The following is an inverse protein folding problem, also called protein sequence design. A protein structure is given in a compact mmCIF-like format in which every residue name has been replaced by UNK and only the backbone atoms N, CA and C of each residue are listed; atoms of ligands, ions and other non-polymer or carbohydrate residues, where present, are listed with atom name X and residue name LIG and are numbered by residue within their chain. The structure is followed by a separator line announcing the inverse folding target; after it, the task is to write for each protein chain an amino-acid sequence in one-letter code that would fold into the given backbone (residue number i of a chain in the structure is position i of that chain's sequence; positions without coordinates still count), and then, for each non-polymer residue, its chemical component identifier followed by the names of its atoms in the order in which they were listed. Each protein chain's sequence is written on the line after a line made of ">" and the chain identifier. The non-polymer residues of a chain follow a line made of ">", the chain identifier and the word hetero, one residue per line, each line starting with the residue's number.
data_IF_030889237104
#
_entry.id   IF_030889237104
#
_cell.length_a   1.000
_cell.length_b   1.000
_cell.length_c   1.000
_cell.angle_alpha   90.00
_cell.angle_beta   90.00
_cell.angle_gamma   90.00
#
_symmetry.space_group_name_H-M   'P 1'
#
loop_
_entity.id
_entity.type
_entity.pdbx_description
1 polymer ?
#
# COMPACT_ATOMS: atom_id res chain seq x y z
N UNK A 1 42.80 0.93 -40.48
CA UNK A 1 42.93 1.13 -41.70
C UNK A 1 41.30 1.29 -42.20
N UNK A 2 41.51 3.07 -42.15
CA UNK A 2 40.41 4.08 -42.13
C UNK A 2 39.82 4.09 -43.77
N UNK A 3 38.69 3.34 -43.97
CA UNK A 3 38.01 3.36 -45.58
C UNK A 3 37.88 4.64 -45.89
N UNK A 4 38.37 5.43 -46.64
CA UNK A 4 37.86 6.49 -46.82
C UNK A 4 36.55 6.77 -48.10
N UNK A 5 35.27 6.14 -47.74
CA UNK A 5 34.44 6.11 -48.83
C UNK A 5 33.92 7.53 -49.80
N UNK A 6 34.78 7.62 -50.91
CA UNK A 6 35.12 8.28 -51.89
C UNK A 6 33.27 8.60 -52.69
N UNK A 7 32.68 9.21 -52.25
CA UNK A 7 31.68 9.59 -53.05
C UNK A 7 32.41 10.31 -54.48
N UNK A 8 31.14 8.85 -55.52
CA UNK A 8 31.59 9.07 -56.66
C UNK A 8 30.30 9.96 -57.03
N UNK A 9 30.64 11.59 -57.41
CA UNK A 9 29.97 12.14 -57.84
C UNK A 9 29.51 11.73 -59.26
N UNK A 10 28.52 12.04 -60.20
CA UNK A 10 28.22 12.08 -61.29
C UNK A 10 28.47 12.76 -62.37
N UNK A 11 29.81 12.94 -62.86
CA UNK A 11 30.27 13.61 -64.16
C UNK A 11 29.00 14.48 -64.98
N UNK A 12 28.39 15.50 -64.73
CA UNK A 12 27.43 15.99 -65.40
C UNK A 12 28.57 16.92 -66.30
N UNK A 13 28.21 17.29 -67.49
CA UNK A 13 28.79 17.84 -68.38
C UNK A 13 28.42 19.15 -68.39
N UNK A 14 29.40 20.43 -68.38
CA UNK A 14 29.48 21.78 -68.19
C UNK A 14 28.52 22.28 -69.39
N UNK A 15 27.54 23.07 -68.95
CA UNK A 15 26.80 23.85 -69.64
C UNK A 15 28.11 25.39 -70.14
N UNK A 16 27.78 25.62 -71.45
CA UNK A 16 28.51 26.08 -72.20
C UNK A 16 28.76 28.00 -71.70
N UNK A 17 28.08 28.62 -71.12
CA UNK A 17 28.22 29.49 -70.48
C UNK A 17 28.59 29.45 -68.51
N UNK A 18 28.82 28.23 -68.03
CA UNK A 18 29.19 28.18 -66.65
C UNK A 18 28.38 28.11 -65.65
N UNK A 19 26.80 28.43 -66.02
CA UNK A 19 25.90 29.15 -65.25
C UNK A 19 24.66 28.03 -64.87
N UNK A 20 25.04 27.53 -63.94
CA UNK A 20 24.03 26.61 -63.49
C UNK A 20 22.63 26.91 -63.13
N UNK A 21 21.18 26.94 -64.58
CA UNK A 21 19.99 27.41 -64.67
C UNK A 21 19.15 26.69 -63.66
N UNK A 22 19.73 25.36 -62.87
CA UNK A 22 18.49 25.03 -61.89
C UNK A 22 19.54 24.30 -60.60
N UNK A 23 19.33 24.20 -59.50
CA UNK A 23 20.05 23.74 -58.68
C UNK A 23 19.60 22.06 -59.08
N UNK A 24 20.92 21.00 -58.27
CA UNK A 24 20.61 19.32 -58.23
C UNK A 24 19.57 19.01 -56.74
N UNK A 25 18.61 18.52 -57.36
CA UNK A 25 17.77 18.23 -56.54
C UNK A 25 17.97 17.02 -55.73
N UNK A 26 18.40 17.15 -54.61
CA UNK A 26 18.54 16.25 -53.45
C UNK A 26 17.61 15.37 -52.99
N UNK A 27 17.28 14.28 -53.25
CA UNK A 27 16.43 13.20 -52.39
C UNK A 27 16.52 13.47 -51.16
N UNK A 28 15.28 13.62 -50.87
CA UNK A 28 14.81 13.82 -49.43
C UNK A 28 15.45 12.64 -48.46
N UNK A 29 16.35 13.00 -47.98
CA UNK A 29 16.73 12.17 -46.84
C UNK A 29 16.53 11.83 -45.31
N UNK A 30 15.82 12.74 -45.31
CA UNK A 30 15.10 12.61 -43.55
C UNK A 30 13.39 12.36 -43.59
N UNK A 31 13.21 11.26 -43.37
CA UNK A 31 12.17 10.62 -43.16
C UNK A 31 11.82 10.72 -41.68
N UNK A 32 11.18 12.11 -41.03
CA UNK A 32 11.15 12.50 -39.69
C UNK A 32 9.92 10.82 -38.98
N UNK A 33 11.12 9.74 -38.64
CA UNK A 33 9.84 8.92 -37.79
C UNK A 33 9.07 9.64 -36.96
N UNK A 34 8.16 9.84 -36.85
CA UNK A 34 7.52 10.03 -35.50
C UNK A 34 7.05 8.89 -34.99
N UNK A 35 6.92 9.43 -33.51
CA UNK A 35 6.20 8.13 -32.78
C UNK A 35 4.64 7.33 -33.41
N UNK A 36 4.93 5.96 -33.83
CA UNK A 36 3.60 5.63 -33.77
C UNK A 36 2.46 5.78 -32.98
N UNK A 37 1.24 6.00 -33.71
CA UNK A 37 0.41 6.29 -32.59
C UNK A 37 -0.16 5.27 -31.36
N UNK A 38 0.03 3.81 -31.79
CA UNK A 38 0.16 2.68 -31.15
C UNK A 38 1.49 2.19 -30.73
N UNK A 39 1.28 2.08 -29.04
CA UNK A 39 2.49 0.79 -28.75
C UNK A 39 2.39 -0.21 -29.28
N UNK A 40 3.97 -0.59 -29.57
CA UNK A 40 4.15 -1.95 -29.94
C UNK A 40 3.61 -3.03 -29.27
N UNK A 41 3.61 -4.07 -29.84
CA UNK A 41 2.85 -5.95 -29.22
C UNK A 41 3.87 -5.92 -27.50
N UNK A 42 5.07 -5.58 -27.85
CA UNK A 42 6.18 -6.43 -26.55
C UNK A 42 6.36 -5.41 -25.99
N UNK A 43 5.73 -4.48 -26.32
CA UNK A 43 5.40 -2.93 -25.30
C UNK A 43 4.72 -3.04 -24.16
N UNK A 44 3.78 -3.30 -24.85
CA UNK A 44 2.25 -3.64 -24.37
C UNK A 44 2.26 -5.15 -23.06
N UNK A 45 2.82 -6.05 -23.53
CA UNK A 45 3.00 -6.95 -22.67
C UNK A 45 3.71 -7.20 -21.90
N UNK A 46 5.05 -6.14 -21.91
CA UNK A 46 6.03 -5.82 -20.87
C UNK A 46 5.06 -4.77 -19.53
N UNK A 47 4.59 -3.61 -20.08
CA UNK A 47 3.59 -3.22 -19.42
C UNK A 47 2.76 -3.93 -18.43
N UNK A 48 1.86 -5.29 -19.29
CA UNK A 48 0.76 -5.55 -18.39
C UNK A 48 1.40 -6.30 -17.30
N UNK A 49 2.96 -6.71 -17.44
CA UNK A 49 3.60 -8.03 -16.86
C UNK A 49 3.90 -7.09 -15.37
N UNK A 50 4.50 -5.39 -15.70
CA UNK A 50 4.98 -4.67 -14.73
C UNK A 50 3.65 -4.34 -13.86
N UNK A 51 2.08 -4.10 -14.08
CA UNK A 51 1.19 -3.82 -13.67
C UNK A 51 1.15 -4.89 -12.65
N UNK A 52 1.05 -6.11 -13.23
CA UNK A 52 0.77 -7.14 -12.45
C UNK A 52 1.70 -7.36 -11.31
N UNK A 53 2.58 -7.37 -11.97
CA UNK A 53 3.78 -7.49 -10.04
C UNK A 53 4.01 -6.15 -9.45
N UNK A 54 3.13 -5.22 -9.86
CA UNK A 54 2.94 -4.02 -8.94
C UNK A 54 1.88 -4.16 -7.98
N UNK A 55 0.89 -4.41 -8.88
CA UNK A 55 -0.81 -4.75 -7.93
C UNK A 55 -0.43 -6.00 -6.70
N UNK A 56 0.27 -6.92 -7.64
CA UNK A 56 0.56 -8.21 -6.50
C UNK A 56 1.66 -7.52 -5.53
N UNK A 57 2.64 -7.02 -5.43
CA UNK A 57 3.23 -6.06 -4.30
C UNK A 57 2.16 -5.21 -3.60
N UNK A 58 1.53 -4.21 -4.06
CA UNK A 58 0.54 -3.36 -3.29
C UNK A 58 -0.31 -4.53 -2.79
N UNK A 59 -0.88 -5.59 -3.19
CA UNK A 59 -1.75 -6.23 -2.25
C UNK A 59 -0.99 -6.91 -0.90
N UNK A 60 0.27 -7.42 -0.99
CA UNK A 60 0.87 -7.67 -0.39
C UNK A 60 1.26 -7.01 1.06
N UNK A 61 1.85 -5.69 0.84
CA UNK A 61 1.41 -4.52 1.82
C UNK A 61 0.59 -4.08 2.29
N UNK A 62 -0.56 -3.94 2.14
CA UNK A 62 -1.78 -3.80 2.12
C UNK A 62 -2.27 -5.28 3.30
N UNK A 63 -2.27 -6.40 2.62
CA UNK A 63 -2.51 -7.44 3.85
C UNK A 63 -1.26 -7.64 4.85
N UNK A 64 0.09 -7.33 4.79
CA UNK A 64 0.19 -7.24 6.01
C UNK A 64 0.78 -5.86 7.05
N UNK A 65 -0.54 -4.99 6.64
CA UNK A 65 -0.51 -3.86 7.49
C UNK A 65 -2.05 -4.41 8.01
N UNK A 66 -2.88 -4.71 7.35
CA UNK A 66 -4.15 -5.09 7.80
C UNK A 66 -3.88 -6.31 9.22
N UNK A 67 -2.98 -7.43 8.53
CA UNK A 67 -2.58 -8.43 9.47
C UNK A 67 -2.04 -7.89 11.07
N UNK A 68 -0.53 -6.68 10.75
CA UNK A 68 -0.59 -5.99 11.88
C UNK A 68 -1.81 -5.55 12.96
N UNK A 69 -2.92 -4.93 12.62
CA UNK A 69 -3.63 -4.05 12.90
C UNK A 69 -4.57 -5.20 13.90
N UNK A 70 -4.67 -6.23 13.01
CA UNK A 70 -5.84 -7.02 13.72
C UNK A 70 -4.89 -7.96 14.67
N UNK A 71 -3.82 -8.01 14.57
CA UNK A 71 -3.01 -8.83 16.23
C UNK A 71 -3.21 -7.63 17.17
N UNK A 72 -3.06 -6.89 16.62
CA UNK A 72 -3.04 -5.42 17.91
C UNK A 72 -4.34 -6.06 18.51
N UNK A 73 -5.22 -5.49 17.37
CA UNK A 73 -6.76 -5.74 18.48
C UNK A 73 -6.60 -6.80 19.06
N UNK A 74 -6.25 -7.84 18.72
CA UNK A 74 -6.42 -8.81 19.85
C UNK A 74 -5.51 -9.36 20.94
N UNK A 75 -4.89 -8.75 20.67
CA UNK A 75 -3.55 -8.69 21.73
C UNK A 75 -4.39 -7.48 22.74
N UNK A 76 -4.72 -6.59 22.03
CA UNK A 76 -5.39 -5.12 23.40
C UNK A 76 -7.11 -5.87 24.12
N UNK A 77 -8.07 -6.80 23.09
CA UNK A 77 -9.23 -7.52 23.55
C UNK A 77 -8.53 -8.59 24.82
N UNK A 78 -7.32 -9.55 24.56
CA UNK A 78 -6.95 -10.37 25.82
C UNK A 78 -6.22 -9.52 26.76
N UNK A 79 -5.54 -8.80 26.65
CA UNK A 79 -5.13 -7.75 27.45
C UNK A 79 -6.66 -7.11 28.24
N UNK A 80 -7.56 -6.56 27.65
CA UNK A 80 -8.54 -5.94 28.35
C UNK A 80 -9.39 -7.54 29.36
N UNK A 81 -8.94 -8.03 28.85
CA UNK A 81 -10.13 -9.53 29.39
C UNK A 81 -8.99 -10.02 30.42
N UNK A 82 -7.83 -10.33 30.80
CA UNK A 82 -7.09 -10.50 31.95
C UNK A 82 -6.91 -9.51 32.66
N UNK A 83 -7.08 -7.99 32.31
CA UNK A 83 -7.57 -6.73 33.44
C UNK A 83 -8.88 -7.33 33.99
N UNK A 84 -9.83 -7.46 33.59
CA UNK A 84 -11.04 -7.65 33.92
C UNK A 84 -11.10 -8.90 35.19
N UNK A 85 -10.55 -9.86 34.09
CA UNK A 85 -10.36 -10.75 35.61
C UNK A 85 -9.44 -10.59 36.49
N UNK A 86 -8.46 -9.97 36.26
CA UNK A 86 -7.58 -9.92 37.39
C UNK A 86 -8.16 -8.44 38.07
N UNK A 87 -8.59 -7.83 38.06
CA UNK A 87 -9.71 -6.76 38.83
C UNK A 87 -10.92 -7.69 39.56
N UNK A 88 -11.13 -8.70 38.69
CA UNK A 88 -12.35 -9.43 39.32
C UNK A 88 -11.54 -10.79 40.97
N UNK A 89 -10.48 -10.65 40.51
CA UNK A 89 -10.04 -11.63 41.53
C UNK A 89 -9.07 -11.01 42.26
N UNK A 90 -8.58 -9.60 42.44
CA UNK A 90 -7.99 -8.62 43.26
C UNK A 90 -9.09 -7.85 44.17
N UNK A 91 -10.79 -7.93 43.77
CA UNK A 91 -11.50 -7.53 44.40
C UNK A 91 -11.89 -8.49 45.31
N UNK A 92 -10.78 -8.23 46.61
CA UNK A 92 -11.04 -9.42 47.92
C UNK A 92 -12.50 -8.56 48.62
N UNK A 93 -13.22 -9.12 48.38
CA UNK A 93 -14.90 -9.16 49.17
C UNK A 93 -15.03 -9.46 50.22
N UNK A 94 -15.53 -8.99 51.27
CA UNK A 94 -16.03 -9.20 52.63
C UNK A 94 -17.41 -9.82 52.56
N UNK A 95 -17.65 -10.99 52.78
CA UNK A 95 -19.00 -11.72 52.90
C UNK A 95 -19.87 -11.52 54.35
N UNK A 96 -20.64 -10.89 54.24
CA UNK A 96 -21.47 -10.17 55.36
C UNK A 96 -22.65 -11.43 55.89
N UNK A 97 -22.18 -11.90 56.08
CA UNK A 97 -23.12 -12.97 56.90
C UNK A 97 -24.48 -12.70 57.82
N UNK A 98 -24.41 -11.46 58.64
CA UNK A 98 -25.37 -10.87 58.80
C UNK A 98 -26.24 -9.55 58.39
N UNK A 99 -27.54 -9.87 57.98
CA UNK A 99 -27.97 -8.61 57.72
C UNK A 99 -28.07 -7.47 58.83
N UNK A 100 -28.20 -7.48 60.08
CA UNK A 100 -28.08 -6.93 61.25
C UNK A 100 -27.71 -5.50 61.16
N UNK A 101 -26.17 -6.22 60.70
CA UNK A 101 -24.99 -5.79 61.31
C UNK A 101 -25.07 -4.11 59.66
N UNK A 102 -25.47 -4.60 58.63
CA UNK A 102 -26.20 -3.35 57.38
C UNK A 102 -27.03 -2.44 58.11
N UNK A 103 -28.00 -2.99 58.80
CA UNK A 103 -28.97 -2.06 58.84
C UNK A 103 -28.73 -1.25 60.15
N UNK A 104 -27.95 -1.72 61.00
CA UNK A 104 -27.62 -0.50 61.86
C UNK A 104 -26.66 -0.14 61.85
N UNK A 105 -26.07 0.43 60.32
CA UNK A 105 -25.08 1.53 60.10
C UNK A 105 -25.35 2.58 59.70
N UNK A 106 -24.40 3.94 59.95
CA UNK A 106 -25.00 5.00 59.80
C UNK A 106 -25.38 5.34 57.84
N UNK A 107 -26.05 6.01 57.18
CA UNK A 107 -26.35 6.46 55.92
C UNK A 107 -25.28 6.87 55.50
N UNK A 108 -23.95 7.25 56.04
CA UNK A 108 -22.86 7.59 55.63
C UNK A 108 -21.83 6.53 55.15
N UNK A 109 -21.69 5.61 55.63
CA UNK A 109 -20.83 4.45 56.23
C UNK A 109 -21.63 3.47 54.70
N UNK A 110 -23.06 3.16 54.88
CA UNK A 110 -23.76 2.74 53.44
C UNK A 110 -23.12 3.14 52.01
N UNK A 111 -23.22 4.30 52.34
CA UNK A 111 -22.34 4.91 50.97
C UNK A 111 -21.27 4.34 50.39
N UNK A 112 -20.85 3.78 51.29
CA UNK A 112 -18.87 3.51 51.02
C UNK A 112 -18.77 1.74 50.74
N UNK A 113 -20.68 1.52 51.31
CA UNK A 113 -20.19 -0.18 50.59
C UNK A 113 -20.72 -0.54 48.89
N UNK A 114 -20.10 -0.95 48.41
CA UNK A 114 -20.41 -1.55 46.96
C UNK A 114 -20.78 -3.62 46.92
N UNK A 115 -21.74 -3.47 46.91
CA UNK A 115 -22.44 -5.07 46.45
C UNK A 115 -21.52 -5.27 45.52
N UNK A 116 -21.34 -6.86 45.94
CA UNK A 116 -20.90 -7.66 44.80
C UNK A 116 -21.46 -9.00 45.12
N UNK A 117 -22.16 -9.69 43.64
CA UNK A 117 -22.51 -10.92 44.13
C UNK A 117 -21.63 -12.01 43.73
N UNK A 118 -21.51 -12.60 44.88
CA UNK A 118 -21.32 -13.92 45.00
C UNK A 118 -21.64 -15.34 44.98
N UNK A 119 -22.83 -15.16 44.25
CA UNK A 119 -23.62 -16.27 44.77
C UNK A 119 -23.12 -16.62 43.29
N UNK A 120 -23.30 -18.55 43.31
CA UNK A 120 -22.80 -19.41 42.15
C UNK A 120 -23.94 -19.04 41.07
N UNK A 121 -23.10 -19.46 39.73
CA UNK A 121 -24.46 -18.92 38.67
C UNK A 121 -25.61 -20.31 38.97
N UNK A 122 -26.70 -20.40 38.92
CA UNK A 122 -27.11 -21.71 38.51
C UNK A 122 -26.67 -22.22 37.16
N UNK A 123 -26.61 -23.66 37.71
CA UNK A 123 -26.41 -24.27 35.78
C UNK A 123 -27.71 -24.48 34.70
#
# INVERSE_FOLDING_TARGET
>A
MEETNEVVIPVRGKNKSGRLWKSEKARFRSMCQVKPLKAKWSKRLKERLEQKELSMHIAELKNAKEQEKQLKKERRKIKLERKRENERKNEIVQVIKNPAKIKRMSKKQLRKIAKRDTNPVPS
#
